data_IF_540033986131
#
_entry.id   IF_540033986131
#
_cell.length_a   1.000
_cell.length_b   1.000
_cell.length_c   1.000
_cell.angle_alpha   90.00
_cell.angle_beta   90.00
_cell.angle_gamma   90.00
#
_symmetry.space_group_name_H-M   'P 1'
#
loop_
_entity.id
_entity.type
_entity.pdbx_description
1 polymer ?
#
# COMPACT_ATOMS: atom_id res chain seq x y z
N UNK A 1 91.04 3.62 -28.16
CA UNK A 1 90.43 3.93 -26.64
C UNK A 1 90.75 2.52 -26.39
N UNK A 2 91.26 2.26 -24.84
CA UNK A 2 91.39 1.32 -24.56
C UNK A 2 89.55 0.38 -23.53
N UNK A 3 89.16 -0.62 -24.03
CA UNK A 3 87.96 -1.39 -24.42
C UNK A 3 87.63 -1.06 -22.11
N UNK A 4 88.64 -0.97 -21.82
CA UNK A 4 88.90 -0.68 -20.09
C UNK A 4 87.66 0.57 -19.64
N UNK A 5 87.88 1.77 -20.46
CA UNK A 5 87.31 2.66 -20.26
C UNK A 5 86.41 2.99 -20.93
N UNK A 6 85.94 2.41 -21.79
CA UNK A 6 84.43 2.10 -22.22
C UNK A 6 83.75 1.69 -21.24
N UNK A 7 83.34 0.36 -21.00
CA UNK A 7 83.27 -0.58 -19.70
C UNK A 7 82.75 0.43 -18.72
N UNK A 8 83.91 0.75 -18.21
CA UNK A 8 83.63 1.81 -17.47
C UNK A 8 82.59 2.94 -17.26
N UNK A 9 82.58 3.86 -18.13
CA UNK A 9 81.74 4.24 -18.86
C UNK A 9 80.44 4.29 -18.76
N UNK A 10 80.16 2.72 -19.22
CA UNK A 10 78.48 2.49 -19.43
C UNK A 10 78.15 1.71 -18.13
N UNK A 11 79.15 1.25 -17.46
CA UNK A 11 78.31 0.77 -15.98
C UNK A 11 78.05 1.95 -15.15
N UNK A 12 79.10 2.82 -15.44
CA UNK A 12 78.48 4.75 -14.48
C UNK A 12 77.32 4.51 -15.26
N UNK A 13 76.85 5.21 -16.18
CA UNK A 13 75.64 5.46 -16.80
C UNK A 13 74.71 4.60 -16.09
N UNK A 14 74.62 2.86 -16.10
CA UNK A 14 73.66 2.37 -15.60
C UNK A 14 73.38 2.47 -14.36
N UNK A 15 75.01 2.97 -13.47
CA UNK A 15 74.37 2.89 -12.28
C UNK A 15 73.70 4.40 -11.81
N UNK A 16 73.77 5.61 -12.30
CA UNK A 16 72.89 6.57 -12.39
C UNK A 16 71.55 6.03 -13.01
N UNK A 17 71.36 5.38 -13.62
CA UNK A 17 70.20 4.82 -14.16
C UNK A 17 69.22 4.61 -12.92
N UNK A 18 69.82 3.56 -12.70
CA UNK A 18 69.41 2.62 -11.17
C UNK A 18 68.79 3.60 -9.74
N UNK A 19 69.94 4.90 -9.57
CA UNK A 19 69.68 5.53 -8.46
C UNK A 19 68.69 6.11 -8.92
N UNK A 20 68.37 6.46 -10.35
CA UNK A 20 67.44 7.40 -10.59
C UNK A 20 65.70 6.80 -10.73
N UNK A 21 65.91 5.46 -10.92
CA UNK A 21 64.84 4.78 -10.75
C UNK A 21 64.82 4.63 -9.29
N UNK A 22 65.30 4.19 -8.38
CA UNK A 22 65.14 4.14 -7.57
C UNK A 22 64.40 5.45 -6.45
N UNK A 23 65.06 6.82 -6.50
CA UNK A 23 64.57 7.75 -6.54
C UNK A 23 63.16 8.44 -6.79
N UNK A 24 62.95 7.93 -8.15
CA UNK A 24 61.63 8.45 -8.43
C UNK A 24 60.47 7.30 -7.98
N UNK A 25 60.68 6.07 -7.63
CA UNK A 25 60.16 4.87 -7.20
C UNK A 25 59.93 5.19 -5.58
N UNK A 26 61.09 5.65 -4.41
CA UNK A 26 60.74 6.65 -3.43
C UNK A 26 60.10 7.84 -3.37
N UNK A 27 60.13 8.24 -4.16
CA UNK A 27 59.37 9.77 -4.09
C UNK A 27 57.90 9.38 -4.36
N UNK A 28 57.24 8.60 -5.44
CA UNK A 28 55.95 7.45 -5.64
C UNK A 28 55.47 7.91 -4.76
N UNK A 29 56.28 6.40 -3.72
CA UNK A 29 56.02 5.94 -2.43
C UNK A 29 55.41 6.90 -1.04
N UNK A 30 56.38 8.19 -1.00
CA UNK A 30 56.31 9.29 -0.23
C UNK A 30 54.90 10.18 -1.09
N UNK A 31 54.44 10.29 -1.99
CA UNK A 31 53.47 11.05 -2.33
C UNK A 31 52.18 10.20 -2.34
N UNK A 32 52.15 9.19 -2.37
CA UNK A 32 51.15 8.28 -1.74
C UNK A 32 50.67 7.99 -0.26
N UNK A 33 51.50 8.47 0.20
CA UNK A 33 51.57 8.63 1.93
C UNK A 33 51.02 10.01 2.44
N UNK A 34 51.17 10.84 1.80
CA UNK A 34 50.42 12.23 2.04
C UNK A 34 49.23 12.25 1.57
N UNK A 35 48.70 11.57 1.17
CA UNK A 35 47.38 11.60 0.70
C UNK A 35 46.65 11.39 2.78
N UNK A 36 46.74 12.61 2.76
CA UNK A 36 45.57 12.57 4.10
C UNK A 36 43.98 12.22 3.74
N UNK A 37 43.81 11.18 4.46
CA UNK A 37 42.61 9.99 4.61
C UNK A 37 41.81 11.23 5.65
N UNK A 38 41.30 12.26 4.64
CA UNK A 38 39.76 13.19 5.79
C UNK A 38 39.35 12.72 6.14
N UNK A 39 38.68 12.32 7.30
CA UNK A 39 37.82 11.57 7.53
C UNK A 39 36.40 11.56 6.87
N UNK A 40 36.10 10.68 6.18
CA UNK A 40 34.77 10.91 5.06
C UNK A 40 33.41 11.50 6.68
N UNK A 41 32.64 12.39 6.48
CA UNK A 41 32.42 13.09 7.51
C UNK A 41 31.32 11.84 7.79
N UNK A 42 31.38 11.03 9.27
CA UNK A 42 30.29 9.86 9.58
C UNK A 42 28.38 10.24 9.44
N UNK A 43 28.50 9.84 7.79
CA UNK A 43 27.00 9.68 7.74
C UNK A 43 26.39 9.54 9.00
N UNK A 44 25.57 10.28 9.40
CA UNK A 44 24.61 9.95 10.54
C UNK A 44 24.15 8.99 10.54
N UNK A 45 23.77 7.56 11.10
CA UNK A 45 22.89 7.15 10.95
C UNK A 45 21.18 7.66 10.70
N UNK A 46 21.07 7.81 9.72
CA UNK A 46 19.65 8.04 8.63
C UNK A 46 18.90 6.59 9.70
N UNK A 47 18.60 7.41 11.04
CA UNK A 47 17.14 6.76 11.42
C UNK A 47 16.39 6.17 10.39
N UNK A 48 15.72 4.93 10.38
CA UNK A 48 14.87 4.40 9.10
C UNK A 48 13.70 5.37 9.35
N UNK A 49 13.26 5.68 8.18
CA UNK A 49 12.36 6.92 7.61
C UNK A 49 11.60 5.81 8.01
N UNK A 50 10.58 5.46 8.68
CA UNK A 50 9.49 4.57 8.81
C UNK A 50 8.17 4.93 8.00
N UNK A 51 8.21 4.98 7.08
CA UNK A 51 7.60 4.62 5.78
C UNK A 51 6.08 4.45 6.16
N UNK A 52 5.11 5.70 6.10
CA UNK A 52 3.59 5.19 6.32
C UNK A 52 3.54 3.93 5.82
N UNK A 53 2.79 2.82 6.19
CA UNK A 53 2.15 1.92 5.38
C UNK A 53 1.10 2.54 4.09
N UNK A 54 1.01 1.58 2.88
CA UNK A 54 0.45 2.22 1.81
C UNK A 54 -1.15 1.46 2.14
N UNK A 55 -1.97 2.41 2.09
CA UNK A 55 -3.07 1.98 2.15
C UNK A 55 -3.92 1.81 0.99
N UNK A 56 -4.45 0.28 0.98
CA UNK A 56 -4.81 -0.14 0.07
C UNK A 56 -6.75 -0.28 -0.44
N UNK A 57 -7.00 0.30 -1.15
CA UNK A 57 -8.48 0.99 -0.95
C UNK A 57 -9.28 -0.30 -2.11
N UNK A 58 -9.61 -1.32 -1.52
CA UNK A 58 -10.52 -2.34 -2.72
C UNK A 58 -11.82 -1.95 -3.02
N UNK A 59 -12.51 -1.01 -3.80
CA UNK A 59 -13.65 -1.34 -4.72
C UNK A 59 -14.59 -2.43 -4.94
N UNK A 60 -15.19 -3.03 -3.80
CA UNK A 60 -15.59 -4.47 -4.47
C UNK A 60 -16.42 -4.34 -5.39
N UNK A 61 -16.59 -5.61 -6.17
CA UNK A 61 -17.32 -5.62 -7.54
C UNK A 61 -16.57 -4.93 -8.68
N UNK A 62 -17.80 -5.24 -9.83
CA UNK A 62 -16.91 -4.36 -11.13
C UNK A 62 -17.63 -5.37 -12.24
N UNK A 63 -17.57 -4.37 -13.24
CA UNK A 63 -17.78 -4.50 -14.97
C UNK A 63 -19.19 -5.58 -14.36
N UNK A 64 -18.89 -7.11 -14.72
CA UNK A 64 -20.01 -8.01 -14.88
C UNK A 64 -20.57 -8.21 -13.73
N UNK A 65 -19.69 -8.16 -12.80
CA UNK A 65 -19.99 -8.30 -11.42
C UNK A 65 -20.79 -6.74 -10.95
N UNK A 66 -22.06 -6.82 -10.77
CA UNK A 66 -22.80 -5.91 -10.18
C UNK A 66 -22.88 -5.76 -8.91
N UNK A 67 -22.72 -6.98 -8.07
CA UNK A 67 -23.07 -6.63 -6.63
C UNK A 67 -24.60 -7.06 -6.58
N UNK A 68 -24.78 -6.84 -5.10
CA UNK A 68 -26.30 -6.80 -5.04
C UNK A 68 -27.24 -5.32 -6.05
N UNK A 69 -28.09 -5.36 -5.86
CA UNK A 69 -29.06 -4.26 -6.57
C UNK A 69 -30.24 -3.51 -5.28
N UNK A 70 -30.11 -1.92 -5.69
CA UNK A 70 -31.08 -1.57 -4.59
C UNK A 70 -32.73 -1.94 -5.21
N UNK A 71 -33.07 -0.94 -4.54
CA UNK A 71 -34.53 -0.94 -5.19
C UNK A 71 -35.17 0.12 -6.16
N UNK A 72 -33.97 1.14 -5.73
CA UNK A 72 -33.80 2.17 -7.12
C UNK A 72 -33.25 1.64 -8.60
N UNK A 73 -32.52 0.66 -8.15
CA UNK A 73 -31.65 0.28 -9.34
C UNK A 73 -30.06 0.69 -9.22
N UNK A 74 -29.62 1.24 -8.39
CA UNK A 74 -28.63 1.26 -7.94
C UNK A 74 -27.76 -0.01 -7.70
N UNK A 75 -26.19 -0.35 -8.78
CA UNK A 75 -25.68 -1.33 -8.12
C UNK A 75 -24.55 -0.66 -7.01
N UNK A 76 -24.35 -2.14 -6.44
CA UNK A 76 -23.06 -1.81 -5.20
C UNK A 76 -22.21 -1.78 -5.71
N UNK A 77 -21.72 -2.25 -7.29
CA UNK A 77 -20.27 -1.73 -7.68
C UNK A 77 -20.27 -0.33 -7.87
N UNK A 78 -20.85 0.28 -8.31
CA UNK A 78 -20.98 1.84 -8.46
C UNK A 78 -21.26 2.72 -7.16
N UNK A 79 -21.77 2.07 -6.34
CA UNK A 79 -21.10 3.14 -5.05
C UNK A 79 -20.14 2.60 -4.41
N UNK A 80 -19.90 1.59 -4.33
CA UNK A 80 -18.59 1.03 -3.88
C UNK A 80 -17.02 1.70 -4.78
N UNK A 81 -17.24 1.97 -6.16
CA UNK A 81 -16.62 2.79 -6.41
C UNK A 81 -16.27 3.91 -6.47
N UNK A 82 -17.79 4.53 -6.30
CA UNK A 82 -17.22 5.92 -5.86
C UNK A 82 -16.91 6.50 -4.12
N UNK A 83 -17.20 5.73 -3.65
CA UNK A 83 -17.02 5.76 -2.24
C UNK A 83 -15.50 5.66 -2.18
N UNK A 84 -14.79 4.47 -3.09
CA UNK A 84 -13.28 4.20 -2.92
C UNK A 84 -12.67 5.63 -3.43
N UNK A 85 -13.21 6.06 -4.45
CA UNK A 85 -12.70 7.38 -5.01
C UNK A 85 -12.57 7.88 -4.16
N UNK A 86 -13.91 8.66 -3.27
CA UNK A 86 -14.13 9.79 -2.60
C UNK A 86 -12.62 9.77 -1.29
N UNK A 87 -12.91 8.45 -0.68
CA UNK A 87 -12.01 7.90 0.09
C UNK A 87 -10.16 7.90 0.08
N UNK A 88 -10.23 7.73 -1.47
CA UNK A 88 -8.72 7.99 -1.42
C UNK A 88 -8.54 8.89 -1.82
N UNK A 89 -9.31 10.13 -2.20
CA UNK A 89 -9.03 11.68 -2.29
C UNK A 89 -8.31 12.29 -0.81
N UNK A 90 -9.98 12.07 0.38
CA UNK A 90 -9.35 12.02 1.68
C UNK A 90 -7.65 11.90 2.11
N UNK A 91 -7.15 10.55 1.63
CA UNK A 91 -6.33 9.90 2.64
C UNK A 91 -5.02 10.51 1.17
N UNK A 92 -4.94 11.04 0.60
CA UNK A 92 -4.03 11.67 -0.40
C UNK A 92 -4.37 13.00 0.24
N UNK A 93 -5.43 13.55 0.77
CA UNK A 93 -5.07 15.18 1.67
C UNK A 93 -4.37 15.09 2.75
N UNK A 94 -4.35 13.76 3.58
CA UNK A 94 -4.24 13.17 4.73
C UNK A 94 -2.26 13.01 4.88
N UNK A 95 -2.10 13.16 3.56
CA UNK A 95 -0.42 12.98 3.23
C UNK A 95 -0.41 11.40 3.47
N UNK A 96 -1.45 10.66 3.57
CA UNK A 96 -1.75 9.03 3.47
C UNK A 96 -1.20 8.56 1.86
N UNK A 97 0.05 7.62 1.62
CA UNK A 97 -0.02 6.31 0.64
C UNK A 97 -1.02 5.90 0.24
N UNK A 98 -1.64 5.89 -0.47
CA UNK A 98 -2.67 4.64 -1.38
C UNK A 98 -3.00 4.35 -2.03
N UNK A 99 -3.55 3.47 -2.67
CA UNK A 99 -3.79 3.07 -4.07
C UNK A 99 -5.15 2.49 -4.14
N UNK A 100 -5.77 2.11 -5.32
CA UNK A 100 -7.31 1.64 -5.53
C UNK A 100 -6.99 0.23 -6.34
N UNK A 101 -7.46 -0.44 -6.08
CA UNK A 101 -7.81 -1.98 -7.17
C UNK A 101 -8.14 -2.07 -8.20
N UNK A 102 -9.20 -0.81 -8.38
CA UNK A 102 -9.47 -0.42 -9.74
C UNK A 102 -10.23 1.17 -9.51
N UNK A 103 -10.00 1.76 -10.33
CA UNK A 103 -10.47 3.19 -10.74
C UNK A 103 -11.64 3.26 -11.77
N UNK A 104 -12.20 2.13 -12.35
CA UNK A 104 -13.21 2.08 -13.62
C UNK A 104 -14.39 0.95 -13.14
N UNK A 105 -14.96 0.61 -13.94
CA UNK A 105 -16.28 -0.02 -13.84
C UNK A 105 -15.69 -1.20 -14.92
N UNK A 106 -14.91 -2.06 -13.89
CA UNK A 106 -13.87 -3.26 -14.63
C UNK A 106 -13.59 -4.52 -13.44
N UNK A 107 -13.92 -5.64 -13.96
CA UNK A 107 -13.04 -6.85 -13.02
C UNK A 107 -11.46 -6.91 -13.23
N UNK A 108 -10.70 -6.91 -12.72
CA UNK A 108 -9.18 -7.55 -12.39
C UNK A 108 -8.43 -8.53 -12.80
N UNK A 109 -9.37 -9.28 -13.60
CA UNK A 109 -8.78 -10.42 -13.77
C UNK A 109 -8.26 -10.53 -15.19
N UNK A 110 -7.55 -10.92 -16.00
CA UNK A 110 -6.50 -11.34 -16.97
C UNK A 110 -7.71 -11.72 -18.17
N UNK A 111 -8.28 -10.34 -19.04
CA UNK A 111 -9.00 -10.69 -20.01
C UNK A 111 -9.10 -12.29 -21.14
N UNK A 112 -7.83 -12.24 -21.25
CA UNK A 112 -7.05 -13.51 -22.39
C UNK A 112 -6.66 -14.66 -21.52
N UNK A 113 -7.52 -14.61 -19.96
CA UNK A 113 -7.38 -15.98 -19.49
C UNK A 113 -8.06 -17.22 -19.80
N UNK A 114 -8.26 -18.07 -19.39
CA UNK A 114 -9.18 -18.96 -19.53
C UNK A 114 -10.10 -18.77 -18.13
N UNK A 115 -11.15 -18.53 -18.29
CA UNK A 115 -11.72 -18.15 -17.21
C UNK A 115 -12.91 -19.33 -16.97
N UNK A 116 -13.34 -20.11 -17.96
CA UNK A 116 -14.92 -20.99 -18.03
C UNK A 116 -15.53 -21.24 -16.98
N UNK A 117 -16.39 -19.59 -16.47
CA UNK A 117 -17.24 -19.67 -15.69
C UNK A 117 -16.24 -19.12 -14.35
N UNK A 118 -15.44 -19.42 -14.10
CA UNK A 118 -14.45 -19.01 -12.98
C UNK A 118 -14.19 -16.95 -12.79
N UNK A 119 -14.39 -16.07 -13.24
CA UNK A 119 -14.15 -15.30 -13.54
C UNK A 119 -14.25 -14.26 -12.26
N UNK A 120 -15.84 -14.59 -11.42
CA UNK A 120 -15.33 -13.60 -9.83
C UNK A 120 -13.93 -14.69 -9.55
N UNK A 121 -13.65 -15.85 -9.21
CA UNK A 121 -12.22 -16.38 -8.62
C UNK A 121 -10.89 -15.63 -9.13
N UNK A 122 -10.91 -15.22 -10.18
CA UNK A 122 -9.79 -14.74 -10.88
C UNK A 122 -9.95 -13.08 -10.62
N UNK A 123 -10.89 -12.72 -10.76
CA UNK A 123 -10.97 -10.89 -10.00
C UNK A 123 -10.45 -11.14 -8.75
N UNK A 124 -11.18 -12.23 -7.53
CA UNK A 124 -10.47 -12.26 -6.21
C UNK A 124 -8.88 -12.12 -6.16
N UNK A 125 -8.42 -13.44 -6.94
CA UNK A 125 -7.09 -13.74 -7.16
C UNK A 125 -6.48 -12.25 -7.44
N UNK A 126 -6.59 -11.73 -8.42
CA UNK A 126 -6.33 -10.29 -9.45
C UNK A 126 -5.82 -9.49 -8.09
N UNK A 127 -7.37 -9.19 -7.15
CA UNK A 127 -7.32 -8.07 -5.68
C UNK A 127 -6.26 -8.41 -5.33
N UNK A 128 -6.22 -10.18 -4.74
CA UNK A 128 -5.15 -10.59 -3.76
C UNK A 128 -4.02 -10.44 -4.27
N UNK A 129 -3.23 -10.85 -5.73
CA UNK A 129 -2.38 -10.25 -6.05
C UNK A 129 -1.33 -8.89 -6.05
N UNK A 130 -2.72 -8.31 -6.10
CA UNK A 130 -2.23 -6.53 -6.00
C UNK A 130 -1.66 -5.97 -4.93
N UNK A 131 -2.61 -6.64 -3.46
CA UNK A 131 -2.81 -6.42 -2.20
C UNK A 131 -1.44 -6.57 -2.30
N UNK A 132 -1.18 -7.99 -2.14
CA UNK A 132 0.16 -8.19 -1.70
C UNK A 132 1.91 -7.65 -2.49
N UNK A 133 1.71 -6.73 -3.31
CA UNK A 133 2.73 -6.42 -3.88
C UNK A 133 3.45 -5.40 -2.57
N UNK A 134 2.46 -4.93 -1.99
CA UNK A 134 2.89 -3.88 -1.06
C UNK A 134 3.33 -4.52 0.18
N UNK A 135 4.31 -4.62 0.27
CA UNK A 135 5.30 -5.61 1.38
C UNK A 135 4.58 -4.73 3.08
N UNK A 136 4.34 -2.93 3.46
CA UNK A 136 3.68 -2.55 4.40
C UNK A 136 2.43 -2.01 4.02
N UNK A 137 0.77 -2.60 4.04
CA UNK A 137 0.29 -2.09 3.68
C UNK A 137 -1.29 -2.18 4.81
N UNK A 138 -1.86 -1.44 4.56
CA UNK A 138 -3.29 -1.99 5.27
C UNK A 138 -4.44 -2.00 4.00
N UNK A 139 -5.23 -2.67 4.26
CA UNK A 139 -6.48 -3.33 3.12
C UNK A 139 -7.82 -2.80 3.63
N UNK A 140 -8.35 -2.27 2.90
CA UNK A 140 -9.42 -1.69 2.66
C UNK A 140 -11.05 -2.11 1.86
N UNK A 141 -11.52 -2.74 2.20
CA UNK A 141 -12.43 -3.64 0.63
C UNK A 141 -13.83 -2.80 1.35
N UNK A 142 -14.31 -2.11 0.19
CA UNK A 142 -15.54 -1.21 0.42
C UNK A 142 -16.92 -1.84 -0.70
N UNK A 143 -17.71 -2.34 0.47
CA UNK A 143 -18.94 -3.02 0.33
C UNK A 143 -20.56 -2.62 0.28
N UNK A 144 -21.41 -2.90 -0.23
CA UNK A 144 -22.88 -2.57 0.40
C UNK A 144 -23.22 -4.01 1.03
N UNK A 145 -23.85 -4.25 1.96
CA UNK A 145 -24.45 -5.34 2.65
C UNK A 145 -25.93 -5.34 1.78
N UNK A 146 -26.14 -7.09 1.77
CA UNK A 146 -27.73 -7.11 1.07
C UNK A 146 -28.40 -8.30 2.01
N UNK A 147 -29.31 -8.39 2.36
CA UNK A 147 -30.34 -9.07 2.86
C UNK A 147 -31.79 -9.23 2.46
N UNK A 148 -32.22 -10.66 2.18
CA UNK A 148 -33.74 -10.69 1.34
C UNK A 148 -35.26 -10.01 2.20
N UNK A 149 -34.59 -9.73 3.86
CA UNK A 149 -35.30 -8.94 4.96
C UNK A 149 -35.05 -7.50 4.60
N UNK A 150 -35.80 -6.30 3.78
CA UNK A 150 -35.89 -5.18 4.33
C UNK A 150 -35.00 -4.32 5.29
N UNK A 151 -36.10 -4.84 6.25
CA UNK A 151 -35.40 -4.54 7.52
C UNK A 151 -34.52 -4.20 8.48
N UNK A 152 -33.19 -4.88 8.01
CA UNK A 152 -31.98 -4.74 8.23
C UNK A 152 -31.39 -3.59 7.69
N UNK A 153 -30.72 -2.83 8.54
CA UNK A 153 -29.85 -1.93 8.12
C UNK A 153 -28.51 -1.63 9.10
N UNK A 154 -27.78 -0.49 9.04
CA UNK A 154 -26.43 -0.34 9.54
C UNK A 154 -25.28 -1.29 8.61
N UNK A 155 -24.03 -0.13 9.48
CA UNK A 155 -22.75 -0.17 8.99
C UNK A 155 -22.30 -1.71 9.82
N UNK A 156 -21.33 -1.66 9.48
CA UNK A 156 -21.02 -3.20 9.79
C UNK A 156 -19.36 -3.46 9.19
N UNK A 157 -18.33 -3.82 10.09
CA UNK A 157 -17.05 -4.20 9.81
C UNK A 157 -16.71 -5.64 9.94
N UNK A 158 -16.21 -6.26 9.05
CA UNK A 158 -15.77 -8.07 9.03
C UNK A 158 -13.98 -7.16 8.67
N UNK A 159 -13.20 -7.51 9.76
CA UNK A 159 -11.85 -8.23 9.87
C UNK A 159 -11.32 -9.42 9.95
N UNK A 160 -9.60 -9.32 9.14
CA UNK A 160 -8.79 -10.45 8.74
C UNK A 160 -8.63 -10.48 10.67
N UNK A 161 -8.99 -12.40 10.46
CA UNK A 161 -8.21 -12.38 11.96
C UNK A 161 -6.49 -12.86 12.05
N UNK A 162 -6.26 -12.68 10.81
CA UNK A 162 -4.85 -12.96 10.52
C UNK A 162 -3.84 -11.91 11.11
N UNK A 163 -4.24 -10.88 11.69
CA UNK A 163 -3.54 -9.80 11.67
C UNK A 163 -4.21 -8.85 12.63
N UNK A 164 -3.74 -8.86 14.53
CA UNK A 164 -4.23 -7.64 15.20
C UNK A 164 -4.49 -6.75 14.97
N UNK A 165 -4.28 -5.75 14.14
CA UNK A 165 -4.01 -4.88 14.32
C UNK A 165 -5.41 -4.37 13.10
N UNK A 166 -5.98 -5.61 12.05
CA UNK A 166 -7.32 -5.87 11.67
C UNK A 166 -8.17 -5.52 12.58
N UNK A 167 -8.37 -6.08 13.78
CA UNK A 167 -9.72 -5.87 14.38
C UNK A 167 -10.08 -4.79 15.50
N UNK A 168 -8.13 -4.01 15.77
CA UNK A 168 -8.11 -2.39 16.30
C UNK A 168 -8.58 -1.15 14.80
N UNK A 169 -8.79 -1.47 13.59
CA UNK A 169 -8.97 -1.04 12.58
C UNK A 169 -10.47 -0.99 13.10
N UNK A 170 -10.98 -1.87 13.34
CA UNK A 170 -12.17 -2.66 13.02
C UNK A 170 -13.59 -1.50 13.84
N UNK A 171 -12.79 -1.64 15.39
CA UNK A 171 -13.28 -0.82 16.44
C UNK A 171 -12.67 0.69 16.13
N UNK A 172 -11.72 1.24 15.62
CA UNK A 172 -12.20 2.44 15.43
C UNK A 172 -12.80 2.85 14.13
N UNK A 173 -13.00 2.50 13.49
CA UNK A 173 -14.09 2.39 12.13
C UNK A 173 -15.57 2.64 12.79
N UNK A 174 -15.52 1.66 13.20
CA UNK A 174 -17.41 2.16 13.75
C UNK A 174 -16.85 2.93 15.18
N UNK A 175 -16.14 3.37 15.88
CA UNK A 175 -16.57 4.76 16.61
C UNK A 175 -16.48 5.85 16.27
N UNK A 176 -15.72 5.80 14.74
CA UNK A 176 -15.70 7.12 14.18
C UNK A 176 -16.79 7.10 13.03
N UNK A 177 -17.52 6.18 13.00
CA UNK A 177 -18.93 6.54 11.77
C UNK A 177 -19.87 6.69 13.16
N UNK A 178 -19.88 5.48 14.14
CA UNK A 178 -20.76 6.67 15.40
C UNK A 178 -20.85 7.96 15.48
N UNK A 179 -19.60 8.18 15.70
CA UNK A 179 -19.48 9.72 15.82
C UNK A 179 -19.91 10.87 14.64
N UNK A 180 -19.25 10.84 13.33
CA UNK A 180 -20.01 11.43 12.41
C UNK A 180 -21.17 10.84 11.19
N UNK A 181 -21.51 9.76 11.58
CA UNK A 181 -23.05 9.52 11.04
C UNK A 181 -23.75 9.08 12.49
N UNK A 182 -24.39 9.58 13.41
CA UNK A 182 -25.23 9.54 14.84
C UNK A 182 -26.64 8.57 14.79
N UNK A 183 -27.07 8.87 12.87
CA UNK A 183 -28.41 8.13 12.25
C UNK A 183 -28.32 6.98 11.84
N UNK A 184 -26.62 6.60 11.89
CA UNK A 184 -26.60 4.96 11.25
C UNK A 184 -25.59 4.20 12.38
N UNK A 185 -27.04 2.97 12.21
CA UNK A 185 -26.49 1.95 13.01
C UNK A 185 -25.53 1.67 12.71
N UNK A 186 -24.68 1.54 14.10
CA UNK A 186 -23.12 0.81 13.58
C UNK A 186 -23.76 -0.66 14.48
N UNK A 187 -22.73 -1.37 13.77
CA UNK A 187 -23.46 -2.76 14.26
C UNK A 187 -21.60 -3.68 15.02
N UNK A 188 -21.68 -4.46 16.19
CA UNK A 188 -20.57 -5.05 15.98
C UNK A 188 -19.44 -5.51 15.24
N UNK A 189 -18.58 -4.96 15.19
CA UNK A 189 -17.51 -6.07 13.98
C UNK A 189 -17.32 -7.19 14.28
N UNK A 190 -16.88 -8.01 13.16
CA UNK A 190 -17.04 -9.83 13.28
C UNK A 190 -15.76 -9.75 12.53
N UNK A 191 -15.01 -10.94 13.24
CA UNK A 191 -14.02 -11.93 12.50
C UNK A 191 -14.36 -12.45 11.31
N UNK A 192 -13.74 -12.06 10.27
CA UNK A 192 -14.19 -12.69 8.63
C UNK A 192 -13.95 -14.22 8.67
N UNK A 193 -14.62 -15.11 8.04
CA UNK A 193 -14.53 -16.40 8.03
C UNK A 193 -13.91 -16.24 6.70
N UNK A 194 -13.15 -17.69 6.49
CA UNK A 194 -12.78 -18.47 5.31
C UNK A 194 -13.85 -18.23 3.65
N UNK A 195 -15.29 -17.75 4.25
CA UNK A 195 -15.81 -17.29 3.27
C UNK A 195 -15.86 -15.37 2.40
N UNK A 196 -14.54 -15.65 3.27
CA UNK A 196 -14.17 -13.77 2.72
C UNK A 196 -12.74 -13.75 2.55
N UNK A 197 -12.85 -14.58 0.96
CA UNK A 197 -11.38 -14.74 0.27
C UNK A 197 -9.96 -13.68 0.95
N UNK A 198 -10.05 -12.35 0.59
CA UNK A 198 -9.27 -11.21 0.76
C UNK A 198 -8.72 -11.43 2.63
N UNK A 199 -9.65 -10.89 3.23
CA UNK A 199 -9.19 -11.66 4.75
C UNK A 199 -8.90 -12.53 5.25
N UNK A 200 -9.02 -13.57 4.09
CA UNK A 200 -8.35 -14.96 4.73
C UNK A 200 -6.85 -15.50 4.32
N UNK A 201 -6.63 -14.28 2.77
CA UNK A 201 -5.47 -15.12 2.75
C UNK A 201 -4.53 -13.96 2.52
N UNK A 202 -5.01 -12.64 3.11
CA UNK A 202 -4.38 -11.20 3.28
C UNK A 202 -3.43 -11.30 4.97
N UNK A 203 -2.10 -11.02 5.00
CA UNK A 203 -1.26 -10.92 6.23
C UNK A 203 -1.27 -9.63 6.94
N UNK A 204 -1.61 -8.59 5.85
CA UNK A 204 -1.45 -7.62 6.00
C UNK A 204 -3.21 -7.30 7.12
N UNK A 205 -2.68 -5.76 7.84
CA UNK A 205 -3.95 -5.54 8.38
C UNK A 205 -5.28 -5.38 7.53
N UNK A 206 -6.11 -6.01 7.46
CA UNK A 206 -7.41 -5.97 6.35
C UNK A 206 -8.72 -6.18 6.84
N UNK A 207 -9.85 -5.02 6.60
CA UNK A 207 -11.34 -5.10 6.58
C UNK A 207 -11.81 -5.41 5.44
N UNK A 208 -13.01 -5.68 5.78
CA UNK A 208 -14.01 -5.26 4.81
C UNK A 208 -15.36 -4.48 5.54
N UNK A 209 -15.41 -3.47 4.88
CA UNK A 209 -16.35 -2.29 5.09
C UNK A 209 -17.86 -2.56 4.30
N UNK A 210 -19.03 -3.36 4.70
CA UNK A 210 -20.32 -3.24 4.74
C UNK A 210 -20.88 -1.71 5.08
N UNK A 211 -20.62 -0.45 3.83
CA UNK A 211 -21.06 0.61 4.26
C UNK A 211 -23.10 1.25 4.85
N UNK A 212 -23.63 0.21 4.45
CA UNK A 212 -24.83 0.02 5.08
C UNK A 212 -25.62 -0.84 4.00
N UNK A 213 -26.84 -1.54 3.81
CA UNK A 213 -27.44 -2.22 3.39
C UNK A 213 -28.46 -2.30 2.36
N UNK A 214 -28.04 -1.96 1.23
CA UNK A 214 -28.68 -1.83 -0.49
C UNK A 214 -29.63 -2.36 -0.39
N UNK A 215 -30.29 -3.24 0.06
CA UNK A 215 -31.54 -3.53 0.24
C UNK A 215 -32.65 -3.59 1.11
N UNK A 216 -31.89 -2.33 1.91
CA UNK A 216 -32.67 -1.23 2.99
C UNK A 216 -32.96 -0.01 1.60
N UNK A 217 -34.36 0.50 1.33
CA UNK A 217 -34.91 1.47 0.52
C UNK A 217 -33.79 2.70 1.26
N UNK A 218 -34.43 2.76 2.50
CA UNK A 218 -33.95 4.13 3.51
C UNK A 218 -32.08 4.77 2.94
N UNK A 219 -31.78 3.11 3.36
CA UNK A 219 -30.11 2.91 3.39
C UNK A 219 -29.94 3.55 2.04
N UNK A 220 -30.51 2.33 0.97
CA UNK A 220 -29.93 2.76 -0.15
C UNK A 220 -30.27 4.33 -0.52
N UNK A 221 -30.66 4.94 -0.43
CA UNK A 221 -31.14 6.00 -0.91
C UNK A 221 -30.40 7.24 -0.10
N UNK A 222 -29.73 7.06 1.03
CA UNK A 222 -28.86 7.43 2.04
C UNK A 222 -26.92 7.04 0.85
N UNK A 223 -26.92 5.60 0.48
CA UNK A 223 -25.57 5.41 0.19
C UNK A 223 -25.47 6.09 -1.04
N UNK A 224 -26.50 6.38 -1.95
CA UNK A 224 -26.44 7.30 -3.24
C UNK A 224 -26.04 8.56 -2.83
N UNK A 225 -26.49 8.94 -1.84
CA UNK A 225 -26.19 10.79 -1.74
C UNK A 225 -25.03 10.86 -1.43
N UNK A 226 -24.25 12.13 -1.90
CA UNK A 226 -22.97 12.78 -2.04
C UNK A 226 -22.56 13.05 -0.81
N UNK A 227 -23.46 13.56 0.53
CA UNK A 227 -23.18 14.47 1.38
C UNK A 227 -22.99 13.44 2.41
N UNK A 228 -23.47 11.84 2.39
CA UNK A 228 -23.66 11.22 3.52
C UNK A 228 -22.50 10.18 2.99
N UNK A 229 -21.93 10.36 1.23
CA UNK A 229 -20.96 9.12 1.33
C UNK A 229 -19.81 10.37 1.89
N UNK A 230 -19.46 11.47 1.81
CA UNK A 230 -18.31 12.45 2.00
C UNK A 230 -18.61 12.15 3.34
N UNK A 231 -19.63 12.34 4.60
CA UNK A 231 -19.07 12.05 5.60
C UNK A 231 -19.02 10.68 6.25
N UNK A 232 -19.07 9.19 5.31
CA UNK A 232 -18.76 7.95 5.59
C UNK A 232 -17.17 7.86 5.03
N UNK A 233 -16.40 8.62 4.29
CA UNK A 233 -15.41 8.67 4.33
C UNK A 233 -14.39 9.28 4.98
N UNK A 234 -15.17 10.30 5.29
CA UNK A 234 -14.33 11.08 6.71
C UNK A 234 -14.02 10.83 7.75
N UNK A 235 -15.04 9.37 8.17
CA UNK A 235 -14.88 9.12 9.31
C UNK A 235 -14.09 7.41 9.43
N UNK A 236 -14.34 6.89 7.88
CA UNK A 236 -13.15 6.03 7.41
C UNK A 236 -11.66 6.71 7.54
N UNK A 237 -11.44 8.14 6.72
CA UNK A 237 -10.24 8.32 6.72
C UNK A 237 -9.48 8.73 8.07
N UNK A 238 -10.47 9.09 8.50
CA UNK A 238 -9.97 9.39 10.36
C UNK A 238 -10.02 8.41 11.15
N UNK A 239 -10.77 7.17 10.84
CA UNK A 239 -10.45 6.18 11.60
C UNK A 239 -8.89 5.32 11.34
N UNK A 240 -9.09 5.46 9.81
CA UNK A 240 -7.57 4.85 8.84
C UNK A 240 -6.43 5.77 9.75
N UNK A 241 -6.30 7.34 9.53
CA UNK A 241 -5.43 7.78 10.08
C UNK A 241 -4.43 7.65 11.81
N UNK A 242 -6.08 7.67 12.40
CA UNK A 242 -5.77 6.97 13.90
C UNK A 242 -4.69 5.75 13.94
N UNK A 243 -5.33 4.89 12.77
CA UNK A 243 -4.23 3.13 13.03
C UNK A 243 -2.98 3.87 12.74
N UNK A 244 -3.06 4.73 11.99
CA UNK A 244 -1.39 5.41 11.31
C UNK A 244 -0.54 5.84 11.93
N UNK A 245 -1.42 6.62 13.33
CA UNK A 245 -0.65 7.90 13.76
C UNK A 245 -0.36 9.07 13.38
N UNK A 246 -1.27 9.48 12.16
CA UNK A 246 -1.35 10.51 11.46
C UNK A 246 -2.34 11.36 11.89
N UNK A 247 -1.89 12.60 12.13
CA UNK A 247 -2.72 13.72 12.93
C UNK A 247 -3.16 15.22 11.84
#
# INVERSE_FOLDING_TARGET
MKPRKIFLSLFLIFLIFIICALGGFLLSLRMRSDKSIEPEPLEKPTEPSISLPTVIIDAGHGGEDGGAVGKNGAYEKDINLEISKKLKARLDALGIPCELTRSEDILLYDRNADFEGKKKKLDLLARYEFASKYQNAVFISIHQNSFPKEQYDGFLVYYSPNNEASGILAELLEKSVTEALPETRCRESKAGTSSIYLLDKLSCPAVLVECGFISNEAECSRLCDEEYQNKLCEAISTATAELLGVK
#
